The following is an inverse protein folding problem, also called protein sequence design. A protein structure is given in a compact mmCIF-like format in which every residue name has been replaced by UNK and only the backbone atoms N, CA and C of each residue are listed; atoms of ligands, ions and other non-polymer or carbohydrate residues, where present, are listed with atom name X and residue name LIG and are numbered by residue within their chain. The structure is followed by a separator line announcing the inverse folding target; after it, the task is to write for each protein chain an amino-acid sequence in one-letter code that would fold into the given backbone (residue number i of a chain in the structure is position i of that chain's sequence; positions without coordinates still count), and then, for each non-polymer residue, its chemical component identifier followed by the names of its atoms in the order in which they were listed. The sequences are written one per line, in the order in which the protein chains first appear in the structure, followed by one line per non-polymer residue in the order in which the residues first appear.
data_IF_899393167064
#
_entry.id   IF_899393167064
#
_cell.length_a   1.000
_cell.length_b   1.000
_cell.length_c   1.000
_cell.angle_alpha   90.00
_cell.angle_beta   90.00
_cell.angle_gamma   90.00
#
_symmetry.space_group_name_H-M   'P 1'
#
loop_
_entity.id
_entity.type
_entity.pdbx_description
1 polymer ?
#
# COMPACT_ATOMS: atom_id res chain seq x y z
N UNK A 1 29.12 -0.81 -0.11
CA UNK A 1 29.56 -1.95 -0.37
C UNK A 1 29.19 -2.62 -1.92
N UNK A 2 28.17 -2.18 -2.41
CA UNK A 2 27.36 -2.47 -3.62
C UNK A 2 27.77 -1.30 -5.00
N UNK A 3 27.63 -1.15 -6.03
CA UNK A 3 26.99 -0.26 -7.07
C UNK A 3 26.23 -1.15 -7.69
N UNK A 4 25.22 -0.49 -8.38
CA UNK A 4 24.30 -1.16 -9.25
C UNK A 4 23.97 0.18 -9.92
N UNK A 5 24.50 -0.28 -11.17
CA UNK A 5 24.87 1.04 -12.40
C UNK A 5 23.06 0.80 -12.91
N UNK A 6 22.25 1.44 -12.43
CA UNK A 6 20.53 1.84 -12.85
C UNK A 6 20.99 3.48 -13.03
N UNK A 7 20.30 3.45 -14.46
CA UNK A 7 20.11 4.96 -14.81
C UNK A 7 19.05 5.40 -14.04
N UNK A 8 19.09 7.06 -14.13
CA UNK A 8 18.32 7.77 -12.94
C UNK A 8 16.92 7.64 -13.50
N UNK A 9 16.44 6.96 -14.78
CA UNK A 9 15.26 7.11 -14.88
C UNK A 9 14.98 5.92 -14.71
N UNK A 10 15.60 4.33 -14.58
CA UNK A 10 15.21 3.51 -14.22
C UNK A 10 15.53 2.54 -13.27
N UNK A 11 15.52 3.20 -12.34
CA UNK A 11 15.35 3.19 -10.69
C UNK A 11 13.50 3.14 -10.39
N UNK A 12 12.69 3.22 -11.20
CA UNK A 12 11.70 3.28 -10.74
C UNK A 12 11.47 1.44 -11.36
N UNK A 13 11.06 1.01 -12.07
CA UNK A 13 11.19 -0.64 -12.28
C UNK A 13 11.63 -1.07 -11.08
N UNK A 14 13.10 -0.80 -10.87
CA UNK A 14 14.13 -1.40 -10.02
C UNK A 14 12.92 -1.70 -8.69
N UNK A 15 12.87 -0.27 -8.29
CA UNK A 15 11.81 -0.35 -6.77
C UNK A 15 11.14 -1.31 -6.94
N UNK A 16 10.33 -1.46 -8.11
CA UNK A 16 8.71 -2.04 -7.78
C UNK A 16 9.26 -3.08 -7.96
N UNK A 17 10.33 -3.88 -8.68
CA UNK A 17 10.54 -5.64 -8.61
C UNK A 17 10.83 -5.62 -7.12
N UNK A 18 11.93 -4.46 -6.56
CA UNK A 18 11.73 -5.03 -4.68
C UNK A 18 11.07 -4.86 -4.01
N UNK A 19 10.00 -4.18 -4.02
CA UNK A 19 8.55 -4.23 -3.74
C UNK A 19 7.65 -5.56 -4.03
N UNK A 20 7.93 -6.12 -5.00
CA UNK A 20 7.10 -6.70 -5.24
C UNK A 20 7.67 -8.20 -4.65
N UNK A 21 9.13 -8.65 -4.37
CA UNK A 21 9.90 -9.43 -3.91
C UNK A 21 9.52 -9.26 -2.12
N UNK A 22 9.42 -7.65 -1.55
CA UNK A 22 9.05 -7.78 -0.18
C UNK A 22 7.67 -8.13 -0.02
N UNK A 23 6.72 -7.62 -1.05
CA UNK A 23 5.31 -8.13 -0.95
C UNK A 23 5.48 -9.82 -0.87
N UNK A 24 5.81 -10.37 -1.76
CA UNK A 24 5.43 -12.06 -1.54
C UNK A 24 6.15 -12.81 -0.96
N UNK A 25 7.45 -12.48 -0.30
CA UNK A 25 8.02 -12.83 0.92
C UNK A 25 7.72 -12.45 2.10
N UNK A 26 7.72 -11.35 2.35
CA UNK A 26 7.29 -10.93 4.04
C UNK A 26 5.84 -10.50 4.46
N UNK A 27 5.01 -10.49 3.35
CA UNK A 27 3.41 -10.47 3.43
C UNK A 27 2.87 -11.67 3.21
N UNK A 28 3.12 -12.58 1.89
CA UNK A 28 2.32 -13.54 1.66
C UNK A 28 2.98 -14.89 2.29
N UNK A 29 4.27 -15.59 2.14
CA UNK A 29 4.74 -16.94 1.65
C UNK A 29 5.16 -16.47 3.70
N UNK A 30 5.66 -15.41 4.35
CA UNK A 30 5.79 -15.34 5.90
C UNK A 30 5.10 -14.20 6.28
N UNK A 31 4.61 -13.52 7.13
CA UNK A 31 4.00 -12.71 7.90
C UNK A 31 5.61 -12.04 8.94
N UNK A 32 5.59 -10.67 8.86
CA UNK A 32 6.45 -9.94 9.61
C UNK A 32 5.86 -8.85 10.61
N UNK A 33 5.53 -9.74 11.83
CA UNK A 33 4.94 -8.69 12.66
C UNK A 33 4.70 -7.46 13.23
N UNK A 34 6.66 -7.08 13.03
CA UNK A 34 7.07 -5.02 12.93
C UNK A 34 6.06 -4.73 11.46
N UNK A 35 6.89 -5.30 10.15
CA UNK A 35 5.86 -4.70 9.17
C UNK A 35 4.72 -4.38 9.02
N UNK A 36 3.48 -5.66 9.63
CA UNK A 36 2.05 -5.84 9.26
C UNK A 36 1.42 -4.65 10.67
N UNK A 37 2.20 -4.41 11.91
CA UNK A 37 2.06 -3.39 12.98
C UNK A 37 1.95 -2.05 12.09
N UNK A 38 3.05 -1.73 11.71
CA UNK A 38 3.38 -0.52 10.75
C UNK A 38 2.55 0.00 10.23
N UNK A 39 1.70 -1.22 9.10
CA UNK A 39 1.34 -0.66 7.87
C UNK A 39 -0.12 -0.52 8.29
N UNK A 40 -0.61 -1.20 9.85
CA UNK A 40 -2.05 -1.13 10.58
C UNK A 40 -1.85 0.36 10.75
N UNK A 41 -0.95 0.53 11.18
CA UNK A 41 -1.32 2.13 11.95
C UNK A 41 -0.82 3.26 11.39
N UNK A 42 0.38 3.22 10.32
CA UNK A 42 0.49 4.60 9.84
C UNK A 42 0.30 4.91 8.40
N UNK A 43 0.10 3.30 7.54
CA UNK A 43 -0.80 3.81 6.54
C UNK A 43 -1.99 3.88 5.66
N UNK A 44 -2.13 4.58 4.91
CA UNK A 44 -3.61 3.89 4.24
C UNK A 44 -4.08 2.30 3.58
N UNK A 45 -2.89 1.57 4.13
CA UNK A 45 -3.16 0.31 3.76
C UNK A 45 -4.83 -0.27 3.96
N UNK A 46 -4.81 -0.58 5.32
CA UNK A 46 -6.23 -0.58 5.93
C UNK A 46 -7.64 0.10 5.55
N UNK A 47 -7.41 1.25 4.75
CA UNK A 47 -8.47 1.59 4.48
C UNK A 47 -9.20 1.06 3.20
N UNK A 48 -10.85 1.03 3.50
CA UNK A 48 -11.56 0.42 2.37
C UNK A 48 -11.57 1.59 0.88
N UNK A 49 -11.03 0.91 0.12
CA UNK A 49 -12.04 1.39 -1.29
C UNK A 49 -13.04 0.95 -2.32
N UNK A 50 -14.06 1.53 -2.98
CA UNK A 50 -15.14 0.87 -3.34
C UNK A 50 -14.61 0.67 -4.87
N UNK A 51 -15.27 -0.75 -5.38
CA UNK A 51 -14.39 -0.84 -6.79
C UNK A 51 -16.07 -0.35 -7.48
N UNK A 52 -15.69 0.18 -8.73
CA UNK A 52 -16.53 0.46 -9.68
C UNK A 52 -16.20 0.09 -11.39
N UNK A 53 -17.07 -0.73 -12.02
CA UNK A 53 -16.25 -0.62 -13.20
C UNK A 53 -15.11 -1.45 -13.49
N UNK A 54 -14.95 -2.13 -12.40
CA UNK A 54 -13.95 -3.49 -12.23
C UNK A 54 -12.55 -2.29 -12.78
N UNK A 55 -12.85 -0.86 -11.61
CA UNK A 55 -11.73 -0.02 -11.52
C UNK A 55 -11.75 -0.08 -10.36
N UNK A 56 -10.60 0.59 -9.26
CA UNK A 56 -10.64 0.99 -8.33
C UNK A 56 -11.43 2.52 -7.99
N UNK A 57 -12.13 3.04 -7.16
CA UNK A 57 -13.28 3.82 -6.89
C UNK A 57 -11.98 5.35 -6.14
N UNK A 58 -12.87 5.70 -5.34
CA UNK A 58 -12.94 6.34 -4.16
C UNK A 58 -12.65 5.27 -2.75
N UNK A 59 -12.20 6.21 -1.96
CA UNK A 59 -12.34 5.87 -0.48
C UNK A 59 -13.49 5.73 0.47
N UNK A 60 -14.21 4.67 0.78
CA UNK A 60 -15.46 4.33 1.12
C UNK A 60 -15.58 5.63 2.63
N UNK A 61 -16.72 6.69 2.54
CA UNK A 61 -16.70 7.41 3.67
C UNK A 61 -17.50 7.08 4.70
N UNK A 62 -16.83 8.08 5.92
CA UNK A 62 -18.41 7.73 6.42
C UNK A 62 -19.76 7.84 6.27
N UNK A 63 -19.87 9.03 5.79
CA UNK A 63 -21.12 9.61 5.40
C UNK A 63 -21.88 8.50 4.41
N UNK A 64 -21.12 7.47 4.09
CA UNK A 64 -22.00 6.36 3.32
C UNK A 64 -22.76 5.31 4.22
N UNK A 65 -22.62 5.85 5.69
CA UNK A 65 -23.02 4.39 6.75
C UNK A 65 -23.96 4.51 7.08
N UNK A 66 -25.07 4.36 7.42
CA UNK A 66 -26.15 4.84 8.51
C UNK A 66 -25.51 5.42 9.83
N UNK A 67 -24.73 4.42 10.55
CA UNK A 67 -23.60 4.88 11.78
C UNK A 67 -23.29 5.94 11.85
N UNK A 68 -22.56 6.43 10.56
CA UNK A 68 -21.81 7.18 11.17
C UNK A 68 -22.07 8.76 9.79
N UNK A 69 -22.74 8.55 9.56
CA UNK A 69 -23.58 9.89 8.22
C UNK A 69 -23.68 10.75 8.90
N UNK A 70 -24.01 11.24 9.81
CA UNK A 70 -25.03 12.18 10.84
C UNK A 70 -23.53 13.12 11.73
N UNK A 71 -22.42 12.29 11.27
CA UNK A 71 -20.80 13.22 12.12
C UNK A 71 -20.44 13.64 11.75
N UNK A 72 -19.40 15.01 11.90
CA UNK A 72 -19.05 15.94 11.86
C UNK A 72 -18.33 15.85 10.34
N UNK A 73 -18.12 16.62 9.47
CA UNK A 73 -17.60 16.33 8.14
C UNK A 73 -17.03 14.53 7.92
N UNK A 74 -18.35 13.90 7.64
CA UNK A 74 -18.68 12.72 7.45
C UNK A 74 -17.75 12.07 6.24
N UNK A 75 -17.78 13.72 5.04
CA UNK A 75 -17.17 12.70 3.93
C UNK A 75 -16.26 12.36 4.02
N UNK A 76 -15.50 13.66 5.05
CA UNK A 76 -13.61 13.84 5.22
C UNK A 76 -13.06 12.80 5.87
N UNK A 77 -14.37 11.58 6.47
CA UNK A 77 -13.75 10.64 7.16
C UNK A 77 -13.80 9.17 6.46
N UNK A 78 -12.85 8.55 6.91
CA UNK A 78 -12.37 7.18 6.10
C UNK A 78 -12.85 6.07 6.79
N UNK A 79 -13.08 4.66 6.70
CA UNK A 79 -13.25 3.94 7.07
C UNK A 79 -12.08 2.37 7.05
N UNK A 80 -11.82 1.76 8.05
CA UNK A 80 -11.01 0.27 8.17
C UNK A 80 -12.24 -0.76 8.34
N UNK A 81 -11.90 -2.19 8.26
CA UNK A 81 -12.47 -3.22 8.35
C UNK A 81 -11.99 -3.33 9.68
N UNK A 82 -13.13 -3.61 10.29
CA UNK A 82 -12.73 -4.31 12.31
C UNK A 82 -12.31 -5.74 12.10
N UNK A 83 -11.84 -6.15 11.91
CA UNK A 83 -11.10 -7.58 12.25
C UNK A 83 -12.49 -8.28 13.38
N UNK A 84 -12.57 -7.71 14.28
CA UNK A 84 -13.32 -8.67 15.88
C UNK A 84 -14.35 -8.05 15.54
N UNK A 85 -15.23 -7.36 14.95
CA UNK A 85 -16.46 -7.17 14.64
C UNK A 85 -16.49 -7.25 13.51
N UNK A 86 -15.73 -7.85 12.50
CA UNK A 86 -16.47 -7.87 11.16
C UNK A 86 -17.29 -7.09 10.35
N UNK A 87 -17.12 -5.99 10.31
CA UNK A 87 -17.71 -4.54 9.84
C UNK A 87 -16.49 -3.35 9.56
N UNK A 88 -17.06 -2.37 8.83
CA UNK A 88 -16.56 -1.35 8.30
C UNK A 88 -17.13 -0.02 10.17
N UNK A 89 -15.65 0.41 10.21
CA UNK A 89 -15.24 1.21 11.47
C UNK A 89 -14.79 2.46 11.27
N UNK A 90 -14.79 3.87 11.43
CA UNK A 90 -14.57 5.05 11.60
C UNK A 90 -13.55 5.29 12.61
N UNK A 91 -12.04 4.96 12.18
CA UNK A 91 -10.49 5.22 13.04
C UNK A 91 -10.99 7.04 12.85
N UNK A 92 -9.49 7.14 14.35
CA UNK A 92 -9.24 8.51 14.43
C UNK A 92 -8.66 8.92 13.55
N UNK A 93 -8.13 10.27 13.20
CA UNK A 93 -7.08 10.76 12.30
C UNK A 93 -7.00 11.17 11.05
N UNK A 94 -8.26 10.50 10.26
CA UNK A 94 -8.42 11.58 9.15
C UNK A 94 -8.99 12.57 9.03
N UNK A 95 -8.97 13.09 7.68
CA UNK A 95 -8.93 14.39 7.85
C UNK A 95 -10.02 15.61 8.09
N UNK A 96 -11.27 15.00 8.22
CA UNK A 96 -12.33 14.86 8.54
C UNK A 96 -12.22 16.03 10.20
N UNK A 97 -11.87 15.00 11.29
CA UNK A 97 -11.65 15.65 12.46
C UNK A 97 -10.13 16.87 12.66
N UNK A 98 -9.77 17.14 11.78
CA UNK A 98 -8.71 18.07 11.87
C UNK A 98 -9.07 19.22 11.92
N UNK A 99 -10.61 19.51 10.98
CA UNK A 99 -11.26 21.18 11.51
C UNK A 99 -12.41 20.73 11.49
N UNK A 100 -12.76 19.83 12.76
CA UNK A 100 -13.97 19.48 13.05
C UNK A 100 -14.25 20.53 14.22
N UNK A 101 -15.39 21.26 14.65
CA UNK A 101 -15.72 21.99 15.69
C UNK A 101 -15.83 21.56 17.10
N UNK A 102 -16.86 20.49 16.65
CA UNK A 102 -17.28 19.55 18.05
C UNK A 102 -16.19 18.58 18.34
N UNK A 103 -15.85 17.63 16.91
CA UNK A 103 -15.11 16.38 17.54
C UNK A 103 -13.60 16.84 18.01
N UNK A 104 -13.33 17.84 18.80
CA UNK A 104 -11.41 18.30 19.19
C UNK A 104 -11.26 17.12 19.61
N UNK A 105 -9.82 16.86 19.56
CA UNK A 105 -9.01 15.84 20.41
C UNK A 105 -8.90 14.49 18.99
N UNK A 106 -9.65 14.51 18.24
CA UNK A 106 -10.09 13.34 17.59
C UNK A 106 -9.34 13.06 16.47
N UNK A 107 -8.30 13.91 16.55
CA UNK A 107 -7.25 14.12 15.15
C UNK A 107 -5.47 13.01 15.24
N UNK A 108 -5.83 11.76 15.80
CA UNK A 108 -4.66 11.50 16.27
C UNK A 108 -4.42 9.61 15.68
N UNK A 109 -3.17 9.19 15.94
CA UNK A 109 -3.26 8.02 14.95
C UNK A 109 -3.99 6.46 16.30
N UNK A 110 -4.66 6.86 17.37
CA UNK A 110 -5.06 5.84 17.58
C UNK A 110 -5.62 5.25 16.85
N UNK A 111 -5.89 3.57 16.94
CA UNK A 111 -6.89 2.93 16.68
C UNK A 111 -8.12 2.48 17.43
N UNK A 112 -9.30 3.41 17.12
CA UNK A 112 -10.15 3.50 18.09
C UNK A 112 -11.25 4.20 17.06
N UNK A 113 -12.67 3.59 17.18
CA UNK A 113 -13.46 4.12 17.03
C UNK A 113 -13.81 5.43 17.30
N UNK A 114 -14.31 6.17 16.30
CA UNK A 114 -14.51 7.78 16.75
C UNK A 114 -15.43 8.20 17.27
N UNK A 115 -16.88 6.99 17.21
CA UNK A 115 -18.02 7.66 17.44
C UNK A 115 -17.81 6.91 19.22
N UNK A 116 -17.68 5.59 19.68
CA UNK A 116 -17.79 5.54 21.04
C UNK A 116 -15.96 5.22 21.63
N UNK A 117 -15.29 5.32 20.81
CA UNK A 117 -13.68 4.75 21.96
C UNK A 117 -13.37 3.57 21.89
N UNK A 118 -14.52 2.39 21.01
CA UNK A 118 -14.14 0.96 21.47
C UNK A 118 -12.69 0.60 20.40
N UNK A 119 -12.09 -0.20 20.49
CA UNK A 119 -10.21 -0.82 20.48
C UNK A 119 -11.05 -1.19 18.51
N UNK A 120 -9.90 -1.07 17.12
CA UNK A 120 -10.48 -0.95 16.47
C UNK A 120 -9.10 -2.17 15.99
N UNK A 121 -9.24 -3.43 15.63
CA UNK A 121 -8.01 -4.31 14.90
C UNK A 121 -8.33 -4.50 13.05
N UNK A 122 -7.48 -2.93 12.56
CA UNK A 122 -8.02 -3.28 11.28
C UNK A 122 -7.22 -4.25 10.11
N UNK A 123 -8.28 -4.61 9.79
CA UNK A 123 -7.67 -5.67 8.60
C UNK A 123 -7.26 -5.16 7.39
N UNK A 124 -5.62 -5.43 7.11
CA UNK A 124 -5.05 -5.52 6.13
C UNK A 124 -5.75 -5.97 4.75
N UNK A 125 -5.52 -7.29 4.51
CA UNK A 125 -6.32 -8.31 3.95
C UNK A 125 -7.50 -8.89 4.09
N UNK A 126 -8.16 -8.81 2.55
CA UNK A 126 -9.53 -9.61 2.75
C UNK A 126 -9.10 -11.32 3.07
N UNK A 127 -7.96 -11.26 2.26
CA UNK A 127 -7.86 -12.97 1.66
C UNK A 127 -8.20 -14.21 2.46
N UNK A 128 -7.73 -13.94 3.75
CA UNK A 128 -8.36 -15.26 4.50
C UNK A 128 -10.18 -15.11 4.90
N UNK A 129 -10.50 -13.93 4.65
CA UNK A 129 -12.03 -14.23 4.49
C UNK A 129 -12.85 -12.75 3.90
N UNK A 130 -13.16 -13.19 3.20
CA UNK A 130 -14.15 -12.38 1.71
C UNK A 130 -15.10 -13.06 1.10
N UNK A 131 -16.36 -12.09 0.65
CA UNK A 131 -17.21 -12.29 0.30
C UNK A 131 -17.35 -12.96 -1.16
N UNK A 132 -16.66 -12.00 -1.97
CA UNK A 132 -15.91 -12.75 -3.36
C UNK A 132 -14.85 -12.15 -3.74
N UNK A 133 -14.31 -13.05 -4.88
CA UNK A 133 -13.43 -12.41 -5.55
C UNK A 133 -13.69 -11.46 -7.10
N UNK A 134 -13.40 -10.50 -7.45
CA UNK A 134 -13.09 -9.78 -8.29
C UNK A 134 -12.08 -9.18 -9.37
N UNK A 135 -12.28 -9.21 -10.30
CA UNK A 135 -11.44 -8.84 -11.41
C UNK A 135 -11.50 -7.24 -11.36
N UNK A 136 -9.96 -6.80 -11.29
CA UNK A 136 -10.17 -5.03 -11.66
C UNK A 136 -8.97 -5.02 -12.75
N UNK A 137 -8.78 -4.02 -13.59
CA UNK A 137 -8.21 -3.53 -14.77
C UNK A 137 -7.08 -2.59 -14.06
N UNK A 138 -6.07 -2.61 -14.20
CA UNK A 138 -4.75 -2.23 -14.03
C UNK A 138 -3.41 -1.75 -14.99
N UNK A 139 -3.31 -0.65 -15.25
CA UNK A 139 -3.00 0.26 -16.67
C UNK A 139 -1.05 -0.09 -16.64
N UNK A 140 -0.65 -0.84 -17.50
CA UNK A 140 0.39 -1.20 -17.98
C UNK A 140 0.98 0.02 -19.07
N UNK A 141 1.62 0.73 -18.22
CA UNK A 141 2.29 1.99 -19.13
C UNK A 141 3.35 1.45 -19.93
N UNK A 142 4.22 0.02 -19.22
CA UNK A 142 5.34 -0.04 -20.12
C UNK A 142 5.10 -0.73 -21.38
N UNK A 143 4.16 -1.67 -21.56
CA UNK A 143 3.42 -2.31 -21.91
C UNK A 143 2.55 -1.52 -23.38
N UNK A 144 1.36 -0.70 -22.44
CA UNK A 144 0.49 0.27 -23.11
C UNK A 144 -0.88 -0.73 -23.19
N UNK A 145 -0.84 -1.90 -21.86
CA UNK A 145 -2.07 -3.14 -22.00
C UNK A 145 -2.81 -2.65 -20.58
N UNK A 146 -3.61 -3.11 -20.91
CA UNK A 146 -4.68 -3.66 -19.61
C UNK A 146 -4.20 -5.38 -19.06
N UNK A 147 -4.21 -5.05 -17.72
CA UNK A 147 -4.08 -6.27 -16.85
C UNK A 147 -4.77 -6.43 -16.08
N UNK A 148 -5.21 -7.59 -15.90
CA UNK A 148 -6.94 -8.04 -14.93
C UNK A 148 -6.47 -8.74 -13.93
N UNK A 149 -6.40 -7.92 -12.71
CA UNK A 149 -5.97 -8.48 -11.50
C UNK A 149 -7.26 -9.06 -10.55
N UNK A 150 -6.79 -10.21 -9.89
CA UNK A 150 -7.94 -10.95 -8.85
C UNK A 150 -7.56 -9.89 -7.72
N UNK A 151 -8.66 -9.72 -6.77
CA UNK A 151 -8.53 -9.34 -5.09
C UNK A 151 -9.75 -9.88 -4.55
N UNK A 152 -9.59 -10.12 -3.18
CA UNK A 152 -10.98 -10.33 -2.48
C UNK A 152 -11.34 -9.31 -2.05
N UNK A 153 -12.56 -9.63 -2.27
CA UNK A 153 -13.63 -8.43 -1.91
C UNK A 153 -15.00 -8.25 -0.63
N UNK A 154 -15.09 -7.54 0.20
CA UNK A 154 -16.81 -8.11 0.86
C UNK A 154 -17.34 -6.51 0.38
N UNK A 155 -18.80 -7.31 0.65
CA UNK A 155 -19.58 -6.41 0.22
C UNK A 155 -20.28 -5.70 1.64
N UNK A 156 -20.34 -4.46 1.42
CA UNK A 156 -20.72 -2.98 2.33
C UNK A 156 -22.07 -2.98 2.08
N UNK A 157 -23.23 -3.03 3.03
CA UNK A 157 -24.09 -2.03 2.68
C UNK A 157 -24.25 -0.34 3.46
N UNK A 158 -24.77 0.29 2.91
CA UNK A 158 -25.02 1.92 2.73
C UNK A 158 -26.02 2.54 2.11
N UNK A 159 -25.92 3.83 3.26
CA UNK A 159 -27.55 4.58 2.72
C UNK A 159 -27.79 4.39 0.98
N UNK A 160 -27.20 4.52 0.34
CA UNK A 160 -27.57 4.24 -1.08
C UNK A 160 -27.51 2.95 -1.48
N UNK A 161 -27.18 2.06 -1.10
CA UNK A 161 -27.32 0.22 -1.33
C UNK A 161 -26.09 -0.19 -1.44
N UNK A 162 -25.97 -1.32 -1.62
CA UNK A 162 -24.35 -3.03 -1.63
C UNK A 162 -23.79 -1.86 -1.85
N UNK A 163 -22.38 -1.95 -1.54
CA UNK A 163 -21.42 -1.67 -2.45
C UNK A 163 -19.99 -2.83 -2.37
N UNK A 164 -19.19 -3.09 -3.69
CA UNK A 164 -18.20 -4.15 -3.45
C UNK A 164 -17.20 -3.10 -2.40
N UNK A 165 -16.33 -3.42 -1.75
CA UNK A 165 -15.22 -2.59 -1.14
C UNK A 165 -14.16 -3.71 -0.91
N UNK A 166 -12.57 -3.25 -1.07
CA UNK A 166 -11.22 -3.78 -0.78
C UNK A 166 -10.35 -2.81 0.35
N UNK A 167 -9.57 -3.64 0.74
CA UNK A 167 -8.52 -2.69 1.39
C UNK A 167 -7.02 -2.06 0.16
N UNK A 168 -6.73 -1.04 0.91
CA UNK A 168 -5.66 -0.40 -0.27
C UNK A 168 -4.36 -1.53 -0.30
N UNK A 169 -4.45 -1.97 0.54
CA UNK A 169 -3.03 -3.30 0.57
C UNK A 169 -3.52 -4.00 -0.43
N UNK A 170 -4.68 -4.76 -0.37
CA UNK A 170 -5.63 -5.93 -1.18
C UNK A 170 -5.42 -5.50 -3.13
N UNK A 171 -5.45 -4.17 -3.02
CA UNK A 171 -5.40 -3.57 -4.47
C UNK A 171 -4.00 -3.30 -4.53
N UNK A 172 -2.81 -3.01 -3.97
CA UNK A 172 -1.14 -3.37 -4.01
C UNK A 172 -1.13 -4.48 -4.29
N UNK A 173 -1.42 -5.73 -3.83
CA UNK A 173 -0.95 -7.10 -3.88
C UNK A 173 -1.63 -7.33 -5.55
N UNK A 174 -2.46 -6.88 -5.99
CA UNK A 174 -2.96 -7.15 -7.32
C UNK A 174 -2.47 -6.31 -8.15
N UNK A 175 -1.96 -4.83 -8.17
CA UNK A 175 -0.89 -4.11 -8.82
C UNK A 175 0.10 -4.42 -9.07
N UNK A 176 1.07 -5.18 -7.34
CA UNK A 176 2.25 -5.92 -7.77
C UNK A 176 2.22 -7.16 -8.67
N UNK A 177 0.99 -7.49 -8.61
CA UNK A 177 0.99 -9.14 -9.77
C UNK A 177 1.78 -10.17 -8.49
N UNK A 178 1.64 -9.64 -7.40
CA UNK A 178 1.66 -10.99 -6.41
C UNK A 178 0.41 -12.03 -6.35
N UNK A 179 0.83 -13.06 -6.29
CA UNK A 179 -0.08 -14.56 -6.50
C UNK A 179 -0.41 -14.53 -5.22
N UNK A 180 -1.89 -14.81 -5.05
CA UNK A 180 -2.30 -15.61 -3.53
C UNK A 180 -3.20 -15.96 -3.97
N UNK A 181 -3.24 -16.67 -4.76
CA UNK A 181 -3.69 -18.23 -5.31
C UNK A 181 -5.91 -17.37 -5.93
N UNK A 182 -5.79 -16.24 -6.13
CA UNK A 182 -6.99 -15.84 -6.37
C UNK A 182 -7.63 -15.71 -7.94
N UNK A 183 -6.59 -16.25 -8.11
CA UNK A 183 -6.70 -16.14 -9.90
C UNK A 183 -6.46 -14.67 -10.59
N UNK A 184 -7.12 -14.63 -11.50
CA UNK A 184 -6.63 -13.56 -12.54
C UNK A 184 -5.42 -13.56 -13.21
N UNK A 185 -4.77 -12.42 -13.90
CA UNK A 185 -3.48 -12.29 -14.07
C UNK A 185 -2.00 -12.21 -12.80
N UNK A 186 -0.88 -13.06 -12.84
CA UNK A 186 -0.31 -13.08 -11.71
C UNK A 186 0.63 -13.31 -12.41
N UNK A 187 1.93 -13.20 -11.52
CA UNK A 187 3.30 -13.93 -11.69
C UNK A 187 3.37 -14.86 -10.55
N UNK A 188 3.54 -16.34 -11.17
CA UNK A 188 4.07 -17.80 -11.12
C UNK A 188 5.15 -17.73 -10.22
N UNK A 189 5.93 -16.95 -10.43
CA UNK A 189 7.29 -16.83 -10.47
C UNK A 189 8.00 -15.72 -10.73
N UNK A 190 9.32 -15.47 -10.07
CA UNK A 190 10.27 -14.29 -10.39
C UNK A 190 10.34 -14.02 -11.54
N UNK A 191 10.85 -15.26 -12.60
CA UNK A 191 11.51 -15.40 -13.97
C UNK A 191 9.84 -14.99 -14.95
N UNK A 192 8.96 -14.84 -14.88
CA UNK A 192 7.87 -14.51 -15.25
C UNK A 192 7.92 -13.04 -15.78
N UNK A 193 7.89 -12.75 -17.04
CA UNK A 193 7.82 -11.12 -17.23
C UNK A 193 6.89 -10.65 -17.54
N UNK A 194 6.04 -10.20 -15.93
CA UNK A 194 4.92 -9.67 -15.59
C UNK A 194 5.27 -8.53 -15.24
N UNK A 195 4.26 -7.81 -14.84
CA UNK A 195 4.73 -6.14 -14.81
C UNK A 195 5.12 -6.38 -13.29
N UNK A 196 6.04 -5.63 -12.59
CA UNK A 196 6.88 -5.67 -11.52
C UNK A 196 7.62 -6.55 -11.11
N UNK A 197 7.87 -7.71 -11.75
CA UNK A 197 8.65 -8.98 -11.31
C UNK A 197 10.64 -8.63 -11.57
N UNK A 198 10.89 -9.57 -11.08
CA UNK A 198 12.90 -9.31 -11.31
C UNK A 198 13.08 -9.55 -12.40
N UNK A 199 12.18 -10.77 -13.36
CA UNK A 199 12.92 -10.43 -15.06
C UNK A 199 11.92 -9.29 -15.87
N UNK A 200 10.38 -9.25 -14.97
CA UNK A 200 9.99 -7.72 -15.98
C UNK A 200 11.36 -6.37 -15.91
N UNK A 201 11.38 -6.02 -15.19
CA UNK A 201 12.64 -5.07 -14.45
C UNK A 201 13.85 -4.99 -15.10
N UNK A 202 14.33 -6.64 -14.81
CA UNK A 202 15.81 -6.33 -15.83
C UNK A 202 15.61 -5.85 -17.48
N UNK A 203 14.63 -5.91 -17.90
CA UNK A 203 14.55 -5.46 -19.54
C UNK A 203 14.48 -4.06 -19.24
N UNK A 204 14.09 -3.25 -18.63
CA UNK A 204 14.17 -1.89 -18.50
C UNK A 204 15.56 -1.58 -18.06
N UNK A 205 16.04 -1.94 -16.73
CA UNK A 205 17.38 -1.70 -16.18
C UNK A 205 18.76 -1.95 -16.83
N UNK A 206 18.43 -2.97 -16.99
CA UNK A 206 19.68 -4.08 -17.37
C UNK A 206 20.35 -4.96 -16.18
N UNK A 207 19.56 -4.76 -14.86
CA UNK A 207 20.23 -5.35 -13.66
C UNK A 207 19.42 -6.71 -13.44
N UNK A 208 20.64 -7.77 -13.52
CA UNK A 208 20.43 -8.93 -13.18
C UNK A 208 19.39 -9.50 -12.70
N UNK A 209 17.93 -10.07 -12.20
CA UNK A 209 17.34 -10.47 -11.55
C UNK A 209 17.67 -11.11 -9.96
N UNK A 210 18.81 -12.01 -10.30
CA UNK A 210 19.43 -11.83 -8.72
C UNK A 210 19.82 -11.13 -7.93
N UNK A 211 20.40 -9.83 -8.46
CA UNK A 211 21.06 -8.70 -7.83
C UNK A 211 19.85 -7.99 -7.36
N UNK A 212 18.31 -8.00 -8.31
CA UNK A 212 17.57 -7.51 -7.68
C UNK A 212 16.68 -7.89 -6.25
N UNK A 213 16.39 -9.28 -6.17
CA UNK A 213 15.96 -10.08 -5.29
C UNK A 213 16.76 -10.61 -4.06
N UNK A 214 18.19 -10.61 -4.21
CA UNK A 214 19.48 -10.40 -3.27
C UNK A 214 19.24 -8.86 -2.53
N UNK A 215 18.88 -7.70 -3.29
CA UNK A 215 18.76 -6.65 -2.34
C UNK A 215 17.46 -6.38 -1.88
N UNK A 216 16.30 -6.73 -2.16
CA UNK A 216 15.06 -6.69 -1.75
C UNK A 216 15.35 -7.80 -0.18
N UNK A 217 15.98 -8.78 -0.56
CA UNK A 217 15.71 -9.74 0.40
C UNK A 217 16.96 -9.11 2.14
N UNK A 218 18.12 -8.68 0.97
CA UNK A 218 18.94 -7.95 2.21
C UNK A 218 18.29 -6.60 2.73
N UNK A 219 17.77 -5.63 2.09
CA UNK A 219 16.48 -4.89 2.61
C UNK A 219 15.39 -5.04 3.06
N UNK A 220 14.74 -6.10 3.01
CA UNK A 220 13.42 -6.54 4.22
C UNK A 220 14.12 -7.01 5.59
N UNK A 221 15.26 -7.84 5.52
CA UNK A 221 16.10 -8.45 6.60
C UNK A 221 16.32 -7.03 7.60
N UNK A 222 17.19 -6.42 7.14
CA UNK A 222 17.83 -5.45 7.82
C UNK A 222 16.90 -4.78 8.22
N UNK A 223 15.73 -4.65 7.87
CA UNK A 223 14.27 -3.62 8.63
C UNK A 223 14.05 -4.48 9.70
N UNK A 224 13.89 -5.75 9.30
CA UNK A 224 13.50 -6.83 10.11
C UNK A 224 14.16 -6.88 11.30
N UNK A 225 15.16 -6.89 11.27
CA UNK A 225 15.99 -6.92 12.39
C UNK A 225 16.41 -5.86 13.08
N UNK A 226 16.15 -4.80 12.64
CA UNK A 226 16.60 -3.43 13.43
C UNK A 226 15.44 -2.55 13.45
N UNK A 227 14.36 -2.82 13.58
CA UNK A 227 12.84 -2.03 13.24
C UNK A 227 12.55 -1.04 12.56
N UNK A 228 13.29 -1.58 11.05
CA UNK A 228 12.66 -0.23 10.20
C UNK A 228 13.87 0.78 9.90
N UNK A 229 15.38 0.33 10.47
CA UNK A 229 16.82 1.59 9.99
C UNK A 229 16.92 1.28 8.69
N UNK A 230 15.85 1.54 8.00
CA UNK A 230 16.35 1.37 6.17
C UNK A 230 16.30 2.62 5.88
N UNK A 231 16.95 3.62 5.05
CA UNK A 231 17.29 4.96 4.50
C UNK A 231 17.73 4.89 3.24
N UNK A 232 16.83 5.15 2.72
CA UNK A 232 16.88 5.78 0.98
C UNK A 232 16.99 7.72 1.15
N UNK A 233 18.62 7.82 0.73
CA UNK A 233 19.09 9.27 0.20
C UNK A 233 18.96 9.28 -0.94
N UNK A 234 18.56 10.67 -0.98
CA UNK A 234 17.74 10.66 -2.25
C UNK A 234 17.64 12.08 -3.20
N UNK A 235 18.26 12.62 -4.46
CA UNK A 235 18.53 14.07 -4.34
C UNK A 235 17.58 14.04 -5.97
N UNK A 236 18.39 15.27 -6.83
CA UNK A 236 17.92 15.75 -8.29
C UNK A 236 18.42 14.54 -9.35
N UNK A 237 19.34 13.41 -9.11
CA UNK A 237 19.08 12.65 -10.07
C UNK A 237 17.68 11.92 -10.36
N UNK A 238 17.13 11.16 -9.30
CA UNK A 238 15.10 10.83 -9.40
C UNK A 238 14.37 12.41 -9.47
N UNK A 239 14.64 13.57 -8.92
CA UNK A 239 13.49 14.42 -8.42
C UNK A 239 13.25 15.26 -9.69
N UNK A 240 14.41 15.35 -10.38
CA UNK A 240 14.59 16.51 -11.81
C UNK A 240 13.66 15.23 -13.41
N UNK A 241 13.45 14.30 -12.98
CA UNK A 241 12.30 13.82 -13.80
C UNK A 241 10.67 14.35 -14.24
N UNK A 242 10.19 14.33 -15.34
CA UNK A 242 8.95 14.32 -15.54
C UNK A 242 7.93 13.91 -14.81
N UNK A 243 8.27 12.37 -14.19
CA UNK A 243 7.65 11.44 -13.93
C UNK A 243 8.28 11.10 -11.82
N UNK A 244 8.87 12.26 -11.45
CA UNK A 244 9.89 12.21 -10.45
C UNK A 244 8.55 11.74 -9.28
N UNK A 245 7.48 11.60 -9.58
CA UNK A 245 6.35 11.44 -8.31
C UNK A 245 6.21 10.08 -8.68
N UNK A 246 6.63 9.07 -9.67
CA UNK A 246 6.13 7.92 -9.56
C UNK A 246 7.58 7.28 -9.30
N UNK A 247 8.90 7.59 -9.58
CA UNK A 247 9.84 7.79 -8.63
C UNK A 247 10.09 7.55 -7.37
N UNK A 248 9.69 8.32 -7.20
CA UNK A 248 9.71 8.65 -5.36
C UNK A 248 8.62 7.55 -4.74
N UNK A 249 7.42 7.90 -5.67
CA UNK A 249 6.39 6.98 -4.92
C UNK A 249 6.73 5.20 -4.85
N UNK A 250 7.69 4.91 -5.59
CA UNK A 250 8.33 3.53 -5.61
C UNK A 250 9.61 3.25 -4.71
N UNK A 251 10.27 4.25 -4.62
CA UNK A 251 11.10 4.38 -3.28
C UNK A 251 10.74 4.27 -1.68
N UNK A 252 9.76 5.23 -1.80
CA UNK A 252 8.64 5.21 -0.48
C UNK A 252 8.17 4.26 -0.31
N UNK A 253 7.55 3.34 -1.30
CA UNK A 253 6.87 2.01 -1.18
C UNK A 253 7.71 0.97 -0.17
N UNK A 254 8.88 0.85 -0.56
CA UNK A 254 9.85 0.03 0.27
C UNK A 254 9.95 0.10 1.19
N UNK A 255 9.97 2.09 1.57
CA UNK A 255 10.66 2.08 2.87
C UNK A 255 9.04 1.78 3.99
N UNK A 256 7.85 2.24 3.76
CA UNK A 256 6.67 1.72 3.79
C UNK A 256 6.62 0.76 4.50
N UNK A 257 6.62 -0.39 3.19
CA UNK A 257 6.27 -2.05 3.67
C UNK A 257 7.62 -2.69 4.67
N UNK A 258 8.35 -1.91 4.62
CA UNK A 258 9.73 -2.09 5.38
C UNK A 258 9.35 -1.32 7.03
N UNK A 259 8.59 -0.34 7.28
CA UNK A 259 7.94 0.36 8.44
C UNK A 259 8.98 1.24 8.56
N UNK A 260 9.94 1.41 8.04
CA UNK A 260 11.25 2.53 8.05
C UNK A 260 10.96 4.09 8.03
N UNK A 261 9.70 4.52 7.64
CA UNK A 261 9.39 5.95 7.60
C UNK A 261 8.80 6.53 9.04
N UNK A 262 9.79 7.43 9.82
CA UNK A 262 9.60 7.91 11.04
C UNK A 262 10.58 7.17 12.19
N UNK A 263 11.57 6.46 11.77
CA UNK A 263 12.22 5.68 12.69
C UNK A 263 13.98 6.19 12.92
N UNK A 264 14.47 6.55 13.95
CA UNK A 264 16.14 6.71 13.23
C UNK A 264 16.54 6.33 13.04
N UNK A 265 17.33 6.66 12.27
CA UNK A 265 18.20 5.51 10.80
C UNK A 265 17.40 5.14 10.28
N UNK A 266 16.36 5.03 9.58
CA UNK A 266 15.19 5.07 8.28
C UNK A 266 14.72 6.06 8.26
N UNK A 267 14.01 6.09 6.95
CA UNK A 267 13.23 6.63 6.17
C UNK A 267 13.91 7.33 4.83
N UNK A 268 13.22 8.24 4.43
CA UNK A 268 13.74 9.44 3.38
C UNK A 268 13.93 10.35 3.23
N UNK A 269 15.15 10.37 3.04
CA UNK A 269 15.94 11.34 3.33
C UNK A 269 16.61 12.01 1.88
N UNK A 270 15.58 13.18 1.20
CA UNK A 270 15.59 13.84 0.51
C UNK A 270 16.42 15.25 0.66
N UNK A 271 17.45 15.43 -0.28
CA UNK A 271 18.48 16.32 -0.29
C UNK A 271 18.26 16.66 -1.65
N UNK A 272 18.04 18.48 -1.67
CA UNK A 272 18.43 18.94 -3.10
C UNK A 272 18.67 20.41 -2.63
N UNK A 273 18.08 21.24 -2.74
CA UNK A 273 18.83 22.85 -2.11
C UNK A 273 18.43 22.86 -0.50
N UNK A 274 18.70 24.21 -0.32
CA UNK A 274 18.62 25.08 1.12
C UNK A 274 16.97 25.35 1.11
N UNK A 275 16.43 24.17 1.84
CA UNK A 275 14.64 24.86 1.79
C UNK A 275 14.11 24.88 3.54
N UNK A 276 15.24 24.42 4.53
CA UNK A 276 14.86 24.47 5.71
C UNK A 276 16.17 25.22 6.68
#
# INVERSE_FOLDING_TARGET
DYWIPVNQVKIQPFWLAVDHVILKEYYVNRQVPYFTDYLKKFTDMPFLVILRNNRPGKYLRASSLERYKETENSDWKLLVWDKSKGQARMPLGTLGFRWAQKEKGLWNLEMKDALNGELIDPELSFIDQHDDVMIVDTDDFGSGEVVRRALPVRFVETVQGQLAVTTVFDLLMAQFGVDRNLGGEAASNYDDNTPFTPAWQEKFTGIHRDTCIRFAREWATNAEKTNGKNLIIIGAGVNHWYHNNLLYRSAIMGLMLTGSVGVNGGGLAHYVGQEK
#
